data_IF_919810311884
#
_entry.id   IF_919810311884
#
_cell.length_a   1.000
_cell.length_b   1.000
_cell.length_c   1.000
_cell.angle_alpha   90.00
_cell.angle_beta   90.00
_cell.angle_gamma   90.00
#
_symmetry.space_group_name_H-M   'P 1'
#
loop_
_entity.id
_entity.type
_entity.pdbx_description
1 polymer ?
#
# COMPACT_ATOMS: atom_id res chain seq x y z
N UNK A 1 11.68 64.63 -72.00
CA UNK A 1 11.63 63.29 -71.93
C UNK A 1 12.59 62.68 -71.48
N UNK A 2 12.40 61.74 -70.37
CA UNK A 2 13.12 61.04 -69.01
C UNK A 2 11.96 60.66 -68.15
N UNK A 3 11.55 59.91 -67.88
CA UNK A 3 10.90 58.89 -67.32
C UNK A 3 10.71 59.13 -65.74
N UNK A 4 9.60 59.80 -65.67
CA UNK A 4 8.40 59.46 -64.81
C UNK A 4 8.38 57.80 -64.78
N UNK A 5 8.94 56.87 -63.52
CA UNK A 5 8.41 55.60 -63.05
C UNK A 5 8.96 55.45 -61.91
N UNK A 6 8.54 56.19 -61.20
CA UNK A 6 8.54 55.78 -59.51
C UNK A 6 7.86 54.86 -59.03
N UNK A 7 8.02 53.81 -59.83
CA UNK A 7 6.73 52.83 -59.24
C UNK A 7 6.69 52.70 -57.50
N UNK A 8 5.57 53.48 -57.36
CA UNK A 8 5.28 53.19 -55.75
C UNK A 8 5.27 51.58 -55.83
N UNK A 9 5.86 50.90 -55.20
CA UNK A 9 5.79 49.46 -54.26
C UNK A 9 5.05 49.86 -53.12
N UNK A 10 3.67 49.85 -53.02
CA UNK A 10 3.28 49.65 -51.75
C UNK A 10 3.38 48.25 -51.04
N UNK A 11 4.18 48.19 -50.52
CA UNK A 11 4.59 47.23 -49.56
C UNK A 11 3.28 47.09 -48.53
N UNK A 12 2.13 46.36 -49.16
CA UNK A 12 1.12 45.81 -48.01
C UNK A 12 2.42 45.24 -46.89
N UNK A 13 2.62 45.72 -46.27
CA UNK A 13 3.07 45.59 -44.49
C UNK A 13 1.43 44.84 -44.08
N UNK A 14 0.82 44.13 -44.49
CA UNK A 14 -0.24 43.14 -43.77
C UNK A 14 0.72 42.68 -42.19
N UNK A 15 -0.01 44.03 -41.21
CA UNK A 15 0.44 43.35 -39.80
C UNK A 15 -0.30 42.29 -39.76
N UNK A 16 0.26 41.45 -39.66
CA UNK A 16 -0.66 40.19 -39.37
C UNK A 16 -0.47 40.53 -37.42
N UNK A 17 -1.60 40.75 -36.99
CA UNK A 17 -2.13 40.68 -35.96
C UNK A 17 -1.94 39.64 -34.96
N UNK A 18 -1.43 39.32 -33.34
CA UNK A 18 -1.25 38.28 -32.86
C UNK A 18 -2.70 37.12 -32.95
N UNK A 19 -3.87 37.07 -33.24
CA UNK A 19 -4.91 36.76 -33.84
C UNK A 19 -4.69 36.27 -35.66
N UNK A 20 -4.23 36.37 -35.86
CA UNK A 20 -3.91 35.93 -37.63
C UNK A 20 -3.33 34.76 -37.40
N UNK A 21 -4.03 33.73 -38.33
CA UNK A 21 -3.51 32.57 -38.58
C UNK A 21 -2.23 32.56 -39.29
N UNK A 22 -0.96 31.63 -39.38
CA UNK A 22 0.11 31.79 -40.12
C UNK A 22 -0.18 31.17 -41.21
N UNK A 23 0.91 31.17 -42.01
CA UNK A 23 0.85 30.75 -43.49
C UNK A 23 0.39 28.89 -43.95
N UNK A 24 0.37 28.77 -43.12
CA UNK A 24 -0.10 26.86 -43.25
C UNK A 24 -1.44 27.25 -42.43
N UNK A 25 -1.95 28.26 -42.09
CA UNK A 25 -3.65 28.23 -41.04
C UNK A 25 -3.63 27.65 -40.11
N UNK A 26 -2.58 27.63 -39.23
CA UNK A 26 -2.05 27.01 -37.80
C UNK A 26 -2.75 28.46 -36.73
N UNK A 27 -3.04 28.41 -35.64
CA UNK A 27 -3.00 28.82 -34.42
C UNK A 27 -2.51 28.54 -33.24
N UNK A 28 -2.37 29.76 -32.46
CA UNK A 28 -1.56 28.97 -31.30
C UNK A 28 -2.90 27.61 -30.73
N UNK A 29 -2.29 27.10 -29.45
CA UNK A 29 -3.33 25.93 -29.28
C UNK A 29 -4.84 26.48 -28.11
N UNK A 30 -5.64 26.14 -28.13
CA UNK A 30 -6.74 26.50 -27.64
C UNK A 30 -8.02 27.32 -29.01
N UNK A 31 -7.11 28.09 -30.37
CA UNK A 31 -7.39 28.39 -31.16
C UNK A 31 -7.76 27.56 -32.57
N UNK A 32 -8.61 27.91 -33.30
CA UNK A 32 -8.39 27.44 -34.71
C UNK A 32 -8.47 28.49 -35.88
N UNK A 33 -8.77 28.31 -36.86
CA UNK A 33 -8.25 29.27 -38.06
C UNK A 33 -9.46 29.32 -39.05
N UNK A 34 -10.02 30.42 -38.69
CA UNK A 34 -10.92 30.63 -39.42
C UNK A 34 -11.60 32.04 -39.96
N UNK A 35 -12.13 31.98 -41.29
CA UNK A 35 -11.72 33.33 -42.06
C UNK A 35 -10.33 34.05 -42.37
N UNK A 36 -9.64 33.44 -41.86
CA UNK A 36 -8.08 34.16 -41.55
C UNK A 36 -7.77 34.73 -40.33
N UNK A 37 -8.63 34.20 -39.44
CA UNK A 37 -8.52 34.97 -38.05
C UNK A 37 -8.55 33.55 -36.72
N UNK A 38 -7.77 33.89 -36.09
CA UNK A 38 -7.69 32.67 -34.70
C UNK A 38 -9.05 33.05 -34.11
N UNK A 39 -9.74 32.01 -33.46
CA UNK A 39 -10.87 31.82 -32.82
C UNK A 39 -10.92 30.88 -31.81
N UNK A 40 -11.41 31.71 -30.83
CA UNK A 40 -11.63 30.06 -29.60
C UNK A 40 -11.95 28.93 -29.63
N UNK A 41 -11.55 27.88 -29.54
CA UNK A 41 -12.25 26.07 -29.96
C UNK A 41 -13.45 26.38 -29.10
N UNK A 42 -14.95 25.96 -29.64
CA UNK A 42 -15.88 26.04 -28.64
C UNK A 42 -15.74 24.94 -27.88
N UNK A 43 -14.95 23.67 -28.43
CA UNK A 43 -14.69 22.31 -27.65
C UNK A 43 -14.01 22.30 -26.79
N UNK A 44 -12.86 23.26 -26.49
CA UNK A 44 -12.38 23.19 -25.31
C UNK A 44 -12.76 23.87 -24.27
N UNK A 45 -12.66 23.30 -22.76
CA UNK A 45 -13.57 23.76 -21.69
C UNK A 45 -12.85 25.25 -21.33
N UNK A 46 -14.20 25.41 -21.35
CA UNK A 46 -13.94 27.10 -20.27
C UNK A 46 -13.15 27.46 -19.13
N UNK A 47 -12.16 27.50 -19.09
CA UNK A 47 -11.41 27.01 -17.57
C UNK A 47 -11.18 28.68 -16.53
N UNK A 48 -11.98 27.83 -15.57
CA UNK A 48 -11.99 29.51 -14.73
C UNK A 48 -10.85 29.56 -14.57
N UNK A 49 -10.21 30.12 -13.60
CA UNK A 49 -8.45 30.66 -13.34
C UNK A 49 -9.25 29.94 -12.21
N UNK A 50 -7.77 28.26 -12.14
CA UNK A 50 -8.44 28.37 -10.23
C UNK A 50 -7.50 28.78 -9.13
N UNK A 51 -8.13 29.05 -8.14
CA UNK A 51 -7.44 29.81 -7.01
C UNK A 51 -5.94 28.93 -7.19
N UNK A 52 -4.52 29.74 -7.02
CA UNK A 52 -3.36 29.40 -6.51
C UNK A 52 -3.00 29.76 -5.25
N UNK A 53 -2.74 28.32 -4.61
CA UNK A 53 -2.17 28.29 -2.93
C UNK A 53 -0.47 28.80 -3.07
N UNK A 54 -0.35 29.57 -2.45
CA UNK A 54 0.83 29.99 -1.59
C UNK A 54 2.05 28.96 -2.00
N UNK A 55 3.25 28.85 -2.50
CA UNK A 55 3.99 28.01 -2.97
C UNK A 55 3.75 27.29 -4.71
N UNK A 56 2.62 27.52 -5.10
CA UNK A 56 2.33 26.59 -6.27
C UNK A 56 2.18 27.84 -7.81
N UNK A 57 3.27 27.03 -8.81
CA UNK A 57 2.77 27.79 -10.07
C UNK A 57 1.67 27.08 -11.20
N UNK A 58 1.36 27.55 -11.58
CA UNK A 58 0.23 27.54 -12.66
C UNK A 58 1.15 26.92 -14.12
N UNK A 59 1.28 25.98 -14.42
CA UNK A 59 1.88 25.54 -15.82
C UNK A 59 0.88 25.14 -16.81
N UNK A 60 0.80 25.91 -18.38
CA UNK A 60 -0.26 25.95 -19.11
C UNK A 60 0.27 24.40 -19.96
N UNK A 61 -0.58 23.08 -19.91
CA UNK A 61 0.08 21.88 -20.87
C UNK A 61 -1.01 22.12 -21.43
N UNK A 62 -1.16 21.75 -23.28
CA UNK A 62 -1.88 21.17 -24.03
C UNK A 62 -2.04 19.76 -23.81
N UNK A 63 -3.56 19.57 -24.02
CA UNK A 63 -3.90 18.24 -24.01
C UNK A 63 -3.91 17.47 -25.22
N UNK A 64 -4.79 16.44 -25.56
CA UNK A 64 -3.95 15.26 -27.05
C UNK A 64 -4.95 16.22 -27.96
N UNK A 65 -6.04 16.91 -27.64
CA UNK A 65 -7.03 17.92 -28.65
C UNK A 65 -6.31 19.22 -29.13
N UNK A 66 -5.41 19.75 -28.35
CA UNK A 66 -4.67 20.57 -28.93
C UNK A 66 -5.43 21.89 -27.61
N UNK A 67 -5.99 21.50 -26.34
CA UNK A 67 -6.50 22.57 -25.56
C UNK A 67 -5.42 22.59 -24.80
N UNK A 68 -5.72 24.01 -24.59
CA UNK A 68 -4.51 24.53 -23.13
C UNK A 68 -5.30 24.50 -21.76
N UNK A 69 -5.20 23.38 -20.98
CA UNK A 69 -5.37 23.18 -19.30
C UNK A 69 -4.20 23.39 -18.86
N UNK A 70 -4.88 23.93 -17.38
CA UNK A 70 -3.85 24.60 -16.34
C UNK A 70 -3.69 23.05 -15.58
N UNK A 71 -2.40 23.19 -15.30
CA UNK A 71 -1.80 22.03 -14.21
C UNK A 71 -0.71 22.99 -13.23
N UNK A 72 -1.13 22.53 -11.77
CA UNK A 72 -0.70 23.10 -10.76
C UNK A 72 -0.02 22.35 -9.91
N UNK A 73 1.14 22.97 -10.38
CA UNK A 73 2.34 22.37 -10.05
C UNK A 73 3.40 22.76 -8.58
N UNK A 74 3.01 22.48 -7.32
CA UNK A 74 3.70 23.06 -6.35
C UNK A 74 5.13 22.53 -5.73
N UNK A 75 5.93 23.37 -5.46
CA UNK A 75 7.69 23.04 -5.19
C UNK A 75 7.29 22.81 -3.57
N UNK A 76 7.33 21.12 -3.26
CA UNK A 76 7.81 21.41 -1.76
C UNK A 76 8.38 21.85 -1.18
N UNK A 77 9.23 22.66 -1.67
CA UNK A 77 10.38 23.19 -1.02
C UNK A 77 9.46 25.15 -0.64
N UNK A 78 8.47 24.89 -1.63
CA UNK A 78 7.73 27.04 -1.26
C UNK A 78 6.89 26.44 -0.60
N UNK A 79 6.40 25.50 -0.19
CA UNK A 79 4.93 25.66 0.29
C UNK A 79 5.25 25.40 2.25
N UNK A 80 4.05 26.85 2.38
CA UNK A 80 3.89 27.17 3.64
C UNK A 80 2.53 26.41 4.27
N UNK A 81 2.93 26.24 5.55
CA UNK A 81 1.56 25.29 6.51
C UNK A 81 0.67 25.83 6.38
N UNK A 82 0.62 27.07 5.85
CA UNK A 82 -1.07 27.79 6.13
C UNK A 82 -1.71 27.19 4.73
N UNK A 83 -1.34 26.77 3.49
CA UNK A 83 -1.91 26.67 2.59
C UNK A 83 -2.33 24.95 1.97
N UNK A 84 -1.87 24.35 2.70
CA UNK A 84 -1.61 22.68 2.93
C UNK A 84 -1.57 22.55 4.61
N UNK A 85 -2.21 21.21 4.68
CA UNK A 85 -2.46 20.64 5.78
C UNK A 85 -0.72 20.12 6.38
N UNK A 86 -0.15 19.84 6.94
CA UNK A 86 1.11 19.10 7.12
C UNK A 86 0.97 17.72 7.51
N UNK A 87 1.88 17.51 7.28
CA UNK A 87 1.88 15.93 7.36
C UNK A 87 1.71 15.17 8.54
N UNK A 88 1.56 14.39 9.08
CA UNK A 88 0.77 13.85 10.30
C UNK A 88 2.52 13.85 11.06
N UNK A 89 2.16 14.18 12.60
CA UNK A 89 3.71 14.02 13.25
C UNK A 89 4.19 15.43 12.93
N UNK A 90 3.76 16.42 11.91
CA UNK A 90 3.97 17.88 11.95
C UNK A 90 2.88 18.60 12.41
N UNK A 91 3.36 19.55 12.79
CA UNK A 91 2.49 21.00 12.74
C UNK A 91 3.18 22.36 12.48
N UNK A 92 2.15 23.25 12.00
CA UNK A 92 2.33 24.84 11.38
C UNK A 92 2.98 25.92 12.36
N UNK A 93 4.49 25.93 12.60
CA UNK A 93 5.11 27.03 12.97
C UNK A 93 4.43 28.15 12.59
N UNK A 94 3.91 28.53 13.83
CA UNK A 94 3.05 30.27 13.19
C UNK A 94 4.63 31.53 12.54
N UNK A 95 5.42 31.20 13.34
CA UNK A 95 6.41 32.34 13.01
C UNK A 95 7.38 32.02 11.79
N UNK A 96 7.59 30.96 11.38
CA UNK A 96 8.37 30.67 9.97
C UNK A 96 7.52 30.29 8.79
N UNK A 97 6.43 29.74 8.95
CA UNK A 97 5.53 29.14 8.56
C UNK A 97 5.49 27.83 7.89
N UNK A 98 6.70 27.18 8.13
CA UNK A 98 7.01 26.05 8.38
C UNK A 98 6.55 25.03 8.69
N UNK A 99 6.02 23.23 8.14
CA UNK A 99 6.02 22.25 9.39
C UNK A 99 6.97 21.56 9.76
N UNK A 100 6.96 21.65 11.18
CA UNK A 100 7.66 21.76 12.13
C UNK A 100 7.45 20.10 13.06
N UNK A 101 8.17 19.62 13.33
CA UNK A 101 7.88 18.00 14.45
C UNK A 101 6.85 18.77 15.44
N UNK A 102 5.54 17.74 15.55
CA UNK A 102 4.57 18.41 16.38
C UNK A 102 5.81 18.25 18.23
N UNK A 103 5.60 19.82 18.72
CA UNK A 103 6.28 20.29 19.82
C UNK A 103 5.53 19.27 21.21
N UNK A 104 4.08 18.96 21.26
CA UNK A 104 3.61 17.89 22.14
C UNK A 104 4.01 16.61 22.12
N UNK A 105 4.80 16.29 20.96
CA UNK A 105 5.74 14.95 20.91
C UNK A 105 6.85 14.64 21.78
N UNK A 106 7.55 13.88 22.58
CA UNK A 106 8.32 13.71 23.33
C UNK A 106 9.60 13.31 22.30
N UNK A 107 10.64 14.32 21.70
CA UNK A 107 12.24 14.18 21.28
C UNK A 107 12.71 13.13 21.73
N UNK A 108 12.87 11.98 21.07
CA UNK A 108 13.57 11.08 21.65
C UNK A 108 14.81 11.33 20.32
N UNK A 109 15.97 11.62 20.65
CA UNK A 109 17.11 11.14 19.82
C UNK A 109 18.06 9.80 20.38
N UNK A 110 18.13 8.92 19.40
CA UNK A 110 18.66 7.12 19.53
C UNK A 110 20.26 8.02 19.26
N UNK A 111 21.26 7.37 19.94
CA UNK A 111 22.80 7.25 19.92
C UNK A 111 23.35 6.78 18.84
N UNK A 112 23.63 6.92 17.87
CA UNK A 112 24.66 6.15 17.21
C UNK A 112 25.24 5.24 16.86
N UNK A 113 24.96 4.46 16.25
CA UNK A 113 25.01 3.16 16.42
C UNK A 113 26.00 2.59 15.44
N UNK A 114 26.94 1.46 15.06
CA UNK A 114 27.20 1.08 14.16
C UNK A 114 26.81 -0.01 13.39
N UNK A 115 26.41 -0.13 12.24
CA UNK A 115 25.29 -1.19 11.49
C UNK A 115 24.00 -1.01 12.00
N UNK A 116 23.70 0.11 12.24
CA UNK A 116 21.85 0.35 12.80
C UNK A 116 21.74 1.44 11.39
N UNK A 117 20.29 1.35 10.98
CA UNK A 117 19.72 2.14 9.93
C UNK A 117 18.60 2.73 11.15
N UNK A 118 18.31 4.03 11.15
CA UNK A 118 17.65 4.92 12.17
C UNK A 118 16.27 5.37 11.03
N UNK A 119 14.89 4.89 11.57
CA UNK A 119 13.57 5.43 11.02
C UNK A 119 12.86 5.84 11.65
N UNK A 120 12.47 6.84 11.18
CA UNK A 120 11.21 7.84 11.50
C UNK A 120 9.98 7.18 11.26
N UNK A 121 9.00 6.59 12.26
CA UNK A 121 7.81 6.13 12.43
C UNK A 121 6.64 6.83 13.00
N UNK A 122 5.52 6.78 12.55
CA UNK A 122 4.41 7.59 13.33
C UNK A 122 3.91 6.15 14.55
N UNK A 123 4.05 6.86 15.80
CA UNK A 123 3.09 6.13 16.38
C UNK A 123 1.12 6.01 16.59
N UNK A 124 1.02 5.52 17.60
CA UNK A 124 -0.96 5.75 17.95
C UNK A 124 -1.11 7.48 17.74
N UNK A 125 -0.22 8.09 18.40
CA UNK A 125 -0.51 9.42 18.48
C UNK A 125 -0.59 10.49 17.29
N UNK A 126 -0.30 9.76 16.37
CA UNK A 126 0.51 10.44 15.45
C UNK A 126 1.98 11.41 15.97
N UNK A 127 2.81 10.70 16.63
CA UNK A 127 4.23 11.19 17.34
C UNK A 127 5.42 10.39 15.79
N UNK A 128 6.20 10.90 15.45
CA UNK A 128 7.53 10.59 14.73
C UNK A 128 8.67 9.79 15.61
N UNK A 129 8.42 8.94 16.15
CA UNK A 129 9.33 7.78 16.88
C UNK A 129 10.60 7.64 15.59
N UNK A 130 11.68 7.41 16.51
CA UNK A 130 12.52 6.89 15.89
C UNK A 130 12.92 5.40 16.42
N UNK A 131 12.42 4.34 14.73
CA UNK A 131 13.01 3.12 15.27
C UNK A 131 14.03 2.75 14.33
N UNK A 132 15.09 1.87 15.34
CA UNK A 132 16.20 1.41 14.91
C UNK A 132 16.04 0.26 14.60
N UNK A 133 16.48 -0.49 13.09
CA UNK A 133 16.84 -1.05 12.58
C UNK A 133 18.30 -1.52 12.24
N UNK A 134 18.93 -2.44 12.75
CA UNK A 134 20.22 -2.64 12.27
C UNK A 134 20.15 -4.09 11.67
N UNK A 135 21.03 -3.59 10.94
CA UNK A 135 21.72 -4.87 9.58
C UNK A 135 22.21 -6.18 10.75
N UNK A 136 22.04 -7.18 11.12
CA UNK A 136 22.89 -8.98 10.97
C UNK A 136 23.93 -8.55 10.35
N UNK A 137 25.07 -8.25 11.39
CA UNK A 137 26.28 -8.54 10.72
C UNK A 137 27.07 -10.33 10.66
N UNK A 138 26.66 -10.34 9.12
CA UNK A 138 26.71 -11.53 8.53
C UNK A 138 25.30 -12.59 9.37
N UNK A 139 24.76 -13.56 8.75
CA UNK A 139 24.05 -14.92 9.34
C UNK A 139 25.32 -15.52 10.25
N UNK A 140 25.31 -15.21 11.09
CA UNK A 140 25.70 -16.23 11.98
C UNK A 140 24.49 -16.17 12.95
N UNK A 141 24.28 -17.30 12.78
CA UNK A 141 22.94 -18.75 12.88
C UNK A 141 23.39 -18.24 14.45
N UNK A 142 22.82 -17.53 15.53
CA UNK A 142 22.61 -17.36 16.84
C UNK A 142 21.69 -16.44 17.13
N UNK A 143 21.01 -17.54 17.67
CA UNK A 143 20.25 -17.76 19.22
C UNK A 143 20.05 -16.40 19.95
N UNK A 144 19.03 -16.33 19.55
CA UNK A 144 18.21 -15.36 20.88
C UNK A 144 18.38 -16.21 21.72
N UNK A 145 19.10 -15.49 22.89
CA UNK A 145 19.10 -15.61 24.28
C UNK A 145 17.82 -15.71 25.00
N UNK A 146 16.60 -16.88 24.44
CA UNK A 146 15.97 -17.12 25.07
C UNK A 146 16.33 -18.03 26.10
N UNK A 147 16.47 -17.56 27.77
CA UNK A 147 16.50 -17.67 29.49
C UNK A 147 15.21 -18.80 29.15
N UNK A 148 14.96 -19.86 28.51
CA UNK A 148 14.66 -21.21 28.84
C UNK A 148 14.78 -22.26 28.11
N UNK A 149 16.15 -23.38 28.57
CA UNK A 149 16.13 -24.82 28.59
C UNK A 149 15.76 -25.03 27.14
N UNK A 150 15.63 -24.94 25.73
CA UNK A 150 15.66 -25.68 24.89
C UNK A 150 16.01 -27.62 24.73
N UNK A 151 15.42 -28.02 25.40
CA UNK A 151 15.13 -29.07 25.06
C UNK A 151 14.62 -28.94 23.45
N UNK A 152 14.87 -30.09 23.28
CA UNK A 152 14.26 -30.16 21.34
C UNK A 152 13.30 -30.52 21.49
N UNK A 153 12.00 -29.74 21.91
CA UNK A 153 10.65 -30.70 21.84
C UNK A 153 10.27 -31.18 20.27
N UNK A 154 10.70 -32.32 20.20
CA UNK A 154 10.02 -33.30 19.01
C UNK A 154 8.70 -32.99 18.77
N UNK A 155 8.24 -31.65 17.96
CA UNK A 155 6.84 -32.11 17.66
C UNK A 155 6.35 -33.59 17.08
N UNK A 156 4.76 -34.23 17.10
CA UNK A 156 4.13 -35.43 16.59
C UNK A 156 4.58 -35.14 14.94
N UNK A 157 4.35 -36.14 14.17
CA UNK A 157 4.33 -36.17 12.25
C UNK A 157 3.32 -35.01 12.09
N UNK A 158 3.29 -33.96 11.54
CA UNK A 158 2.89 -32.75 10.38
C UNK A 158 2.52 -32.30 11.47
N UNK A 159 2.90 -31.83 12.82
CA UNK A 159 2.71 -30.70 14.13
C UNK A 159 4.06 -30.12 13.62
N UNK A 160 3.69 -28.38 14.21
CA UNK A 160 5.08 -27.78 14.42
C UNK A 160 5.04 -27.38 16.04
N UNK A 161 6.31 -26.61 16.32
CA UNK A 161 5.76 -26.10 17.37
C UNK A 161 5.54 -24.73 17.36
N UNK A 162 4.84 -23.90 18.12
CA UNK A 162 4.02 -22.88 18.22
C UNK A 162 4.49 -22.10 19.57
N UNK A 163 5.23 -20.67 19.76
CA UNK A 163 4.60 -19.96 20.87
C UNK A 163 3.63 -19.67 21.11
N UNK A 164 2.86 -19.50 20.33
CA UNK A 164 0.96 -19.12 20.04
C UNK A 164 0.41 -20.11 19.63
N UNK A 165 0.04 -21.09 20.88
CA UNK A 165 -0.84 -21.82 20.27
C UNK A 165 -2.54 -21.14 20.07
N UNK A 166 -3.50 -21.86 18.88
CA UNK A 166 -4.61 -21.72 19.53
C UNK A 166 -5.32 -21.84 20.60
N UNK A 167 -6.20 -21.22 21.44
CA UNK A 167 -6.91 -21.04 22.40
C UNK A 167 -8.01 -22.13 22.35
N UNK A 168 -8.58 -21.96 21.06
CA UNK A 168 -10.16 -22.59 20.71
C UNK A 168 -10.04 -24.45 20.49
N UNK A 169 -11.10 -25.27 21.08
CA UNK A 169 -11.03 -26.71 20.77
C UNK A 169 -10.12 -26.78 19.84
N UNK A 170 -9.18 -27.82 19.83
CA UNK A 170 -8.74 -28.85 18.39
C UNK A 170 -9.73 -29.54 17.60
N UNK A 171 -9.22 -29.29 16.34
CA UNK A 171 -9.92 -29.94 15.30
C UNK A 171 -9.40 -31.36 15.21
N UNK A 172 -10.51 -32.56 15.34
CA UNK A 172 -9.86 -33.79 15.22
C UNK A 172 -10.59 -34.63 14.22
N UNK A 173 -10.44 -35.63 13.76
CA UNK A 173 -11.08 -36.31 12.74
C UNK A 173 -12.64 -36.83 12.84
N UNK A 174 -12.92 -36.39 14.21
CA UNK A 174 -13.85 -36.77 14.55
C UNK A 174 -15.32 -35.42 14.39
N UNK A 175 -14.25 -33.92 14.21
CA UNK A 175 -15.29 -33.06 14.77
C UNK A 175 -14.72 -31.84 13.43
N UNK A 176 -13.83 -32.66 12.36
CA UNK A 176 -13.25 -31.50 11.26
C UNK A 176 -14.24 -30.69 10.35
N UNK A 177 -15.42 -31.51 10.13
CA UNK A 177 -16.46 -30.96 9.47
C UNK A 177 -17.29 -29.66 10.85
N UNK A 178 -16.73 -29.71 11.48
CA UNK A 178 -17.69 -29.04 12.36
C UNK A 178 -16.86 -27.57 12.12
N UNK A 179 -18.01 -26.81 11.75
CA UNK A 179 -17.30 -24.91 12.12
C UNK A 179 -17.53 -24.78 13.28
N UNK A 180 -15.81 -24.39 13.94
CA UNK A 180 -15.65 -23.91 14.87
C UNK A 180 -16.40 -22.42 15.30
N UNK A 181 -16.95 -22.44 16.56
CA UNK A 181 -17.84 -20.91 16.65
C UNK A 181 -16.29 -20.52 17.45
N UNK A 182 -15.24 -20.75 18.14
CA UNK A 182 -14.25 -19.91 18.82
C UNK A 182 -13.31 -19.08 17.50
N UNK A 183 -13.29 -18.08 17.61
CA UNK A 183 -12.34 -17.09 16.91
C UNK A 183 -11.51 -16.70 17.86
N UNK A 184 -10.60 -16.72 18.51
CA UNK A 184 -9.60 -15.83 19.45
C UNK A 184 -7.90 -15.04 18.53
N UNK A 185 -8.10 -13.82 18.95
CA UNK A 185 -6.91 -13.07 18.66
C UNK A 185 -6.27 -13.30 19.66
N UNK A 186 -6.55 -13.96 21.00
CA UNK A 186 -5.62 -14.27 21.95
C UNK A 186 -4.52 -15.58 21.73
N UNK A 187 -2.91 -15.58 22.54
CA UNK A 187 -2.33 -16.75 22.41
C UNK A 187 -2.52 -17.41 23.68
N UNK A 188 -2.90 -18.77 23.21
CA UNK A 188 -2.31 -20.02 23.96
C UNK A 188 -0.96 -20.43 24.78
N UNK A 189 -0.87 -21.43 25.51
CA UNK A 189 0.30 -21.67 25.72
C UNK A 189 1.14 -22.09 24.65
N UNK A 190 2.29 -22.02 25.05
CA UNK A 190 3.29 -22.83 23.51
C UNK A 190 3.50 -24.19 24.13
N UNK A 191 3.06 -24.35 22.19
CA UNK A 191 3.14 -26.21 21.99
C UNK A 191 3.34 -26.61 20.98
N UNK A 192 3.13 -27.91 20.43
CA UNK A 192 2.40 -28.15 19.65
C UNK A 192 1.84 -27.95 19.00
N UNK A 193 1.01 -27.50 17.74
CA UNK A 193 0.38 -27.47 16.58
C UNK A 193 0.27 -27.83 15.28
N UNK A 194 -0.88 -28.56 14.99
CA UNK A 194 -1.12 -29.09 13.47
C UNK A 194 -0.60 -27.91 12.22
N UNK A 195 0.21 -28.15 11.57
CA UNK A 195 0.20 -27.83 10.11
C UNK A 195 -0.95 -27.30 9.98
N UNK A 196 -1.36 -26.05 8.80
CA UNK A 196 -2.82 -25.42 8.18
C UNK A 196 -2.95 -26.93 7.05
N UNK A 197 -4.35 -26.66 7.48
CA UNK A 197 -4.61 -27.90 6.47
C UNK A 197 -5.06 -29.10 7.13
N UNK A 198 -4.24 -29.48 8.13
CA UNK A 198 -4.02 -30.92 9.29
C UNK A 198 -4.86 -30.66 10.45
N UNK A 199 -5.57 -31.73 10.98
CA UNK A 199 -6.02 -31.97 11.73
C UNK A 199 -5.74 -33.29 12.97
N UNK A 200 -6.13 -33.38 14.13
CA UNK A 200 -5.39 -34.10 15.15
C UNK A 200 -6.13 -35.96 14.68
N UNK A 201 -5.21 -36.87 14.54
CA UNK A 201 -6.02 -38.28 13.96
C UNK A 201 -6.75 -38.28 15.59
N UNK A 202 -6.68 -38.06 16.86
CA UNK A 202 -7.69 -39.10 17.42
C UNK A 202 -7.09 -37.61 19.05
N UNK A 203 -8.66 -37.56 19.40
CA UNK A 203 -8.49 -36.92 20.69
C UNK A 203 -8.10 -37.23 21.92
N UNK A 204 -7.51 -38.50 21.96
CA UNK A 204 -6.97 -39.62 23.33
C UNK A 204 -5.71 -39.29 22.96
N UNK A 205 -4.93 -39.91 21.56
CA UNK A 205 -3.87 -39.79 21.43
C UNK A 205 -3.28 -38.48 20.70
N UNK A 206 -2.45 -37.60 21.36
CA UNK A 206 -1.71 -36.32 20.90
C UNK A 206 -0.36 -36.90 19.82
N UNK A 207 0.13 -37.85 20.19
CA UNK A 207 1.49 -38.20 19.52
C UNK A 207 1.16 -39.06 18.39
N UNK A 208 -0.15 -39.65 17.88
CA UNK A 208 -0.36 -40.21 17.02
C UNK A 208 -0.37 -39.26 15.73
N UNK A 209 0.02 -37.54 16.09
CA UNK A 209 -0.14 -36.79 14.85
C UNK A 209 -0.82 -36.04 14.53
N UNK A 210 -0.66 -35.63 12.98
CA UNK A 210 -1.74 -34.36 12.57
C UNK A 210 -1.80 -35.44 11.36
N UNK A 211 -2.98 -35.16 10.83
CA UNK A 211 -3.58 -35.68 9.13
C UNK A 211 -4.17 -35.24 8.59
N UNK A 212 -3.69 -35.03 7.31
CA UNK A 212 -5.00 -34.33 6.49
C UNK A 212 -6.20 -34.38 6.81
N UNK A 213 -7.18 -33.58 6.46
CA UNK A 213 -8.64 -33.83 6.16
C UNK A 213 -9.23 -34.76 5.54
N UNK A 214 -8.84 -34.83 4.21
CA UNK A 214 -8.99 -36.02 3.19
C UNK A 214 -8.79 -37.50 3.69
N UNK A 215 -7.44 -37.54 4.53
CA UNK A 215 -7.42 -38.49 5.36
C UNK A 215 -8.43 -39.01 6.35
N UNK A 216 -8.51 -38.39 7.16
CA UNK A 216 -9.91 -38.31 8.33
C UNK A 216 -11.62 -38.85 7.36
N UNK A 217 -11.84 -38.57 6.22
CA UNK A 217 -12.41 -38.60 5.14
C UNK A 217 -12.63 -40.30 5.10
N UNK A 218 -11.14 -40.89 4.29
CA UNK A 218 -11.00 -41.94 4.13
C UNK A 218 -11.22 -43.21 5.31
N UNK A 219 -10.10 -42.53 6.19
CA UNK A 219 -10.43 -43.21 7.48
C UNK A 219 -12.39 -43.40 8.24
N UNK A 220 -12.99 -42.40 7.96
CA UNK A 220 -14.34 -43.10 8.15
C UNK A 220 -14.88 -43.45 6.76
N UNK A 221 -15.02 -43.33 5.93
CA UNK A 221 -15.02 -44.71 4.74
C UNK A 221 -15.00 -45.87 5.21
N UNK A 222 -14.04 -46.64 5.42
CA UNK A 222 -13.36 -47.40 5.95
C UNK A 222 -13.81 -48.09 7.53
N UNK A 223 -14.30 -47.18 8.24
CA UNK A 223 -14.78 -47.61 9.74
C UNK A 223 -16.23 -48.05 9.13
N UNK A 224 -16.90 -46.95 8.73
CA UNK A 224 -18.24 -47.51 8.16
C UNK A 224 -18.19 -48.62 7.05
N UNK A 225 -17.72 -49.25 6.34
CA UNK A 225 -17.92 -50.32 5.45
C UNK A 225 -16.89 -51.39 6.14
N UNK A 226 -16.11 -51.65 7.69
CA UNK A 226 -15.92 -52.63 8.69
C UNK A 226 -17.26 -52.42 9.46
N UNK A 227 -18.18 -51.30 10.18
CA UNK A 227 -18.89 -51.96 10.77
C UNK A 227 -20.39 -52.78 9.79
N UNK A 228 -20.57 -52.18 9.06
CA UNK A 228 -21.61 -53.42 7.67
C UNK A 228 -20.99 -54.43 7.42
N UNK A 229 -20.16 -54.77 8.01
CA UNK A 229 -19.55 -55.96 7.20
C UNK A 229 -19.05 -56.97 9.16
N UNK A 230 -19.26 -56.53 10.01
CA UNK A 230 -19.23 -56.91 11.49
C UNK A 230 -20.23 -58.03 11.69
N UNK A 231 -19.60 -59.02 11.50
CA UNK A 231 -20.74 -60.30 11.71
C UNK A 231 -21.48 -60.33 12.93
N UNK A 232 -22.77 -60.18 13.00
CA UNK A 232 -23.55 -60.07 14.09
C UNK A 232 -23.96 -61.22 14.83
N UNK A 233 -22.70 -61.29 16.08
CA UNK A 233 -22.68 -62.30 17.09
C UNK A 233 -23.41 -61.84 18.17
N UNK A 234 -24.81 -62.34 17.94
CA UNK A 234 -26.00 -63.27 18.67
C UNK A 234 -25.35 -63.30 20.32
N UNK A 235 -25.65 -62.97 21.13
CA UNK A 235 -25.53 -63.21 22.28
C UNK A 235 -26.53 -65.03 22.34
N UNK A 236 -25.30 -65.23 22.48
CA UNK A 236 -25.82 -67.04 23.34
C UNK A 236 -26.34 -66.95 24.65
N UNK A 237 -27.53 -66.69 24.89
CA UNK A 237 -27.81 -67.42 26.51
C UNK A 237 -27.93 -68.64 26.90
#
# INVERSE_FOLDING_TARGET
MKSVALLAVLVLNVYAGPFDCDENGKCSPGLTCMDGACVLRTDCPMLSMPRLKAGCKMEMIVDERDCPMPKIVCDKKNLKCGSIFCEPGYECDGKTLKCVPRTDCPSIALPEEEGCTDKMVLDEFDCLIPVRTCKPEKPLRQRRETTTTKTSVNCPKNAEWRECTNICPEKTCDNYLQKSTCFSLRCGPPGCMCKEGHVLLSHTNKETGCVTRETCVKLDSLKKNIERNKPTTSPSN
#
